data_IF_800701908446
#
_entry.id   IF_800701908446
#
_cell.length_a   1.000
_cell.length_b   1.000
_cell.length_c   1.000
_cell.angle_alpha   90.00
_cell.angle_beta   90.00
_cell.angle_gamma   90.00
#
_symmetry.space_group_name_H-M   'P 1'
#
loop_
_entity.id
_entity.type
_entity.pdbx_description
1 polymer ?
#
# COMPACT_ATOMS: atom_id res chain seq x y z
N UNK A 1 2.26 21.95 -13.33
CA UNK A 1 1.37 21.19 -13.40
C UNK A 1 0.48 20.70 -14.65
N UNK A 2 0.72 20.01 -15.48
CA UNK A 2 -0.26 20.15 -16.66
C UNK A 2 -0.95 18.52 -17.49
N UNK A 3 -1.86 18.83 -17.72
CA UNK A 3 -3.26 17.48 -17.68
C UNK A 3 -2.98 17.02 -18.85
N UNK A 4 -1.87 17.25 -20.40
CA UNK A 4 -1.28 17.14 -21.08
C UNK A 4 0.05 16.87 -20.84
N UNK A 5 0.87 15.58 -20.85
CA UNK A 5 2.28 15.78 -21.33
C UNK A 5 2.78 14.70 -22.17
N UNK A 6 3.34 15.71 -23.31
CA UNK A 6 3.71 14.66 -24.71
C UNK A 6 2.54 13.72 -25.54
N UNK A 7 1.46 14.63 -25.07
CA UNK A 7 0.16 13.46 -25.98
C UNK A 7 -0.38 13.02 -24.81
N UNK A 8 -0.06 12.62 -23.40
CA UNK A 8 -0.56 11.59 -22.90
C UNK A 8 -1.16 12.20 -21.83
N UNK A 9 -2.51 12.03 -21.61
CA UNK A 9 -3.21 12.41 -20.42
C UNK A 9 -3.79 11.36 -19.34
N UNK A 10 -4.05 11.56 -18.03
CA UNK A 10 -3.81 10.79 -16.58
C UNK A 10 -4.41 9.76 -17.08
N UNK A 11 -5.65 9.29 -18.18
CA UNK A 11 -5.98 7.93 -18.50
C UNK A 11 -5.48 7.18 -19.08
N UNK A 12 -4.09 7.70 -19.58
CA UNK A 12 -3.61 6.83 -20.81
C UNK A 12 -2.18 5.66 -19.79
N UNK A 13 -2.87 6.39 -18.43
CA UNK A 13 -1.44 4.80 -17.59
C UNK A 13 -2.46 3.45 -17.27
N UNK A 14 -1.62 2.83 -17.40
CA UNK A 14 -2.31 1.59 -17.32
C UNK A 14 -0.89 0.56 -16.30
N UNK A 15 -1.40 0.04 -15.72
CA UNK A 15 -0.51 -0.67 -14.66
C UNK A 15 -0.26 -2.03 -14.71
N UNK A 16 0.87 -2.54 -15.78
CA UNK A 16 1.49 -3.54 -16.14
C UNK A 16 2.07 -4.87 -14.88
N UNK A 17 2.30 -4.43 -13.92
CA UNK A 17 3.17 -5.34 -13.19
C UNK A 17 3.43 -4.56 -11.66
N UNK A 18 3.21 -5.36 -10.78
CA UNK A 18 2.81 -5.11 -9.44
C UNK A 18 3.99 -5.99 -8.51
N UNK A 19 4.63 -5.68 -7.89
CA UNK A 19 5.83 -6.14 -6.76
C UNK A 19 5.72 -5.34 -5.10
N UNK A 20 5.22 -6.27 -4.46
CA UNK A 20 5.58 -6.19 -3.11
C UNK A 20 6.23 -7.25 -2.26
N UNK A 21 6.51 -6.99 -1.09
CA UNK A 21 7.21 -7.84 -0.03
C UNK A 21 6.39 -8.14 1.29
N UNK A 22 4.76 -7.60 1.07
CA UNK A 22 3.75 -7.76 1.54
C UNK A 22 2.98 -8.98 1.47
N UNK A 23 3.04 -10.04 2.36
CA UNK A 23 2.33 -11.30 1.93
C UNK A 23 0.72 -11.70 1.91
N UNK A 24 0.27 -10.00 2.45
CA UNK A 24 -1.21 -9.71 2.20
C UNK A 24 -1.64 -9.21 1.27
N UNK A 25 -0.40 -8.82 0.28
CA UNK A 25 -0.65 -8.34 -1.04
C UNK A 25 -0.49 -9.63 -2.15
N UNK A 26 0.43 -10.00 -1.81
CA UNK A 26 1.36 -10.77 -2.76
C UNK A 26 -0.04 -11.81 -3.41
N UNK A 27 -0.14 -11.98 -4.12
CA UNK A 27 -1.09 -13.53 -4.73
C UNK A 27 -2.03 -12.66 -4.97
N UNK A 28 -2.50 -11.41 -4.82
CA UNK A 28 -4.22 -10.88 -5.47
C UNK A 28 -3.94 -9.72 -6.54
N UNK A 29 -4.98 -9.72 -6.63
CA UNK A 29 -5.27 -8.81 -8.26
C UNK A 29 -4.82 -7.16 -7.54
N UNK A 30 -4.22 -6.08 -8.66
CA UNK A 30 -4.02 -4.54 -7.85
C UNK A 30 -5.18 -4.21 -7.14
N UNK A 31 -5.96 -4.15 -7.77
CA UNK A 31 -7.35 -3.81 -7.47
C UNK A 31 -7.83 -3.93 -5.78
N UNK A 32 -7.35 -4.85 -5.13
CA UNK A 32 -7.85 -5.55 -4.11
C UNK A 32 -6.60 -5.28 -2.91
N UNK A 33 -5.54 -5.58 -3.73
CA UNK A 33 -4.18 -4.80 -2.87
C UNK A 33 -3.59 -3.77 -2.26
N UNK A 34 -4.13 -2.49 -3.18
CA UNK A 34 -3.97 -1.55 -2.35
C UNK A 34 -4.70 -1.18 -1.41
N UNK A 35 -5.88 -1.86 -0.98
CA UNK A 35 -6.68 -1.25 0.25
C UNK A 35 -6.25 -2.61 1.67
N UNK A 36 -5.01 -3.03 1.31
CA UNK A 36 -4.77 -3.68 2.28
C UNK A 36 -3.84 -3.24 2.56
N UNK A 37 -4.14 -2.70 4.71
CA UNK A 37 -3.04 -2.73 5.66
C UNK A 37 -1.69 -3.17 5.48
N UNK A 38 -1.18 -1.88 5.78
CA UNK A 38 -0.91 -0.34 6.45
C UNK A 38 -1.46 0.82 5.21
N UNK A 39 -1.78 0.34 3.89
CA UNK A 39 -2.07 1.16 3.49
C UNK A 39 -3.36 1.87 3.71
N UNK A 40 -3.45 3.30 4.06
CA UNK A 40 -4.29 3.73 5.01
C UNK A 40 -5.21 5.37 4.25
N UNK A 41 -4.64 5.29 3.31
CA UNK A 41 -5.21 6.69 2.27
C UNK A 41 -6.23 6.83 2.31
N UNK A 42 -7.07 8.20 2.03
CA UNK A 42 -8.11 8.14 1.88
C UNK A 42 -9.12 7.55 0.54
N UNK A 43 -9.96 6.48 0.51
CA UNK A 43 -10.74 6.08 -0.29
C UNK A 43 -11.34 7.30 -1.27
N UNK A 44 -10.75 7.83 -2.66
CA UNK A 44 -11.79 8.22 -3.16
C UNK A 44 -12.37 7.94 -4.46
N UNK A 45 -11.98 6.39 -4.58
CA UNK A 45 -12.38 5.31 -5.86
C UNK A 45 -12.37 4.14 -5.08
N UNK A 46 -14.34 3.73 -4.98
CA UNK A 46 -13.74 2.39 -4.44
C UNK A 46 -13.93 1.44 -4.88
N UNK A 47 -14.55 1.62 -5.75
CA UNK A 47 -14.86 0.44 -7.11
C UNK A 47 -13.85 0.57 -8.29
N UNK A 48 -13.02 -0.07 -8.02
CA UNK A 48 -11.98 -0.50 -9.19
C UNK A 48 -12.17 -1.84 -10.18
N UNK A 49 -11.98 -2.28 -11.22
CA UNK A 49 -12.45 -3.54 -11.83
C UNK A 49 -11.08 -3.67 -11.41
N UNK A 50 -11.17 -5.20 -11.76
CA UNK A 50 -9.96 -6.24 -11.69
C UNK A 50 -9.07 -5.76 -12.80
N UNK A 51 -8.19 -5.75 -12.97
CA UNK A 51 -6.53 -4.95 -13.66
C UNK A 51 -6.34 -6.38 -14.06
N UNK A 52 -6.57 -7.29 -13.87
CA UNK A 52 -5.35 -8.57 -14.30
C UNK A 52 -4.07 -8.83 -13.68
N UNK A 53 -3.63 -7.49 -12.91
CA UNK A 53 -2.22 -7.48 -12.24
C UNK A 53 -2.21 -7.94 -11.03
N UNK A 54 -1.57 -9.55 -10.85
CA UNK A 54 -1.19 -9.63 -9.14
C UNK A 54 0.00 -9.16 -9.07
N UNK A 55 -0.20 -9.27 -7.98
CA UNK A 55 1.19 -8.75 -7.07
C UNK A 55 2.38 -9.45 -6.86
N UNK A 56 3.62 -9.26 -7.34
CA UNK A 56 4.73 -10.52 -7.33
C UNK A 56 5.42 -10.13 -6.02
N UNK A 57 6.07 -11.32 -5.15
CA UNK A 57 6.95 -11.38 -4.13
C UNK A 57 7.94 -10.65 -4.97
N UNK A 58 8.47 -9.32 -4.85
CA UNK A 58 9.48 -8.50 -4.89
C UNK A 58 10.66 -9.48 -3.97
N UNK A 59 11.90 -8.74 -4.33
CA UNK A 59 13.34 -9.47 -3.52
C UNK A 59 13.35 -8.54 -2.33
N UNK A 60 13.60 -9.64 -0.94
CA UNK A 60 13.93 -8.79 -0.04
C UNK A 60 14.87 -8.57 0.34
N UNK A 61 15.04 -7.28 0.40
CA UNK A 61 16.51 -6.74 0.41
C UNK A 61 16.49 -6.05 1.78
N UNK A 62 17.76 -4.81 2.08
CA UNK A 62 17.63 -4.39 3.54
C UNK A 62 16.61 -3.56 3.88
N UNK A 63 15.66 -3.17 3.03
CA UNK A 63 14.09 -2.06 2.85
C UNK A 63 13.37 -2.90 4.25
N UNK A 64 13.74 -4.14 4.84
CA UNK A 64 12.75 -4.91 5.50
C UNK A 64 13.50 -6.02 6.78
N UNK A 65 13.32 -5.02 7.83
CA UNK A 65 13.44 -5.92 8.53
C UNK A 65 13.26 -6.59 9.82
N UNK A 66 13.26 -7.95 9.87
CA UNK A 66 12.22 -8.93 10.90
C UNK A 66 12.32 -7.83 12.64
N UNK A 67 12.64 -7.17 13.10
CA UNK A 67 12.62 -6.69 13.99
C UNK A 67 11.64 -4.92 14.00
N UNK A 68 11.26 -5.00 12.76
CA UNK A 68 10.13 -3.98 12.08
C UNK A 68 8.62 -4.37 12.79
N UNK A 69 8.55 -5.45 13.32
CA UNK A 69 7.71 -5.14 14.07
C UNK A 69 7.71 -5.02 15.68
N UNK A 70 7.34 -3.92 16.22
CA UNK A 70 7.09 -3.65 16.74
C UNK A 70 5.41 -3.76 17.18
N UNK A 71 5.83 -4.94 17.44
CA UNK A 71 4.56 -6.10 18.72
C UNK A 71 4.11 -5.62 20.34
N UNK A 72 3.38 -5.04 20.10
CA UNK A 72 2.86 -4.28 21.38
C UNK A 72 3.66 -3.14 22.00
N UNK A 73 2.93 -1.84 21.75
CA UNK A 73 3.01 -0.44 22.83
C UNK A 73 1.70 -1.17 23.78
N UNK A 74 2.14 -1.76 24.35
CA UNK A 74 1.35 -2.16 25.87
C UNK A 74 0.70 -0.32 25.99
N UNK A 75 -0.67 0.07 26.01
CA UNK A 75 -1.35 1.23 26.36
C UNK A 75 -0.86 0.97 28.15
N UNK A 76 0.26 2.08 28.82
CA UNK A 76 0.47 1.96 29.92
C UNK A 76 -0.19 3.41 29.98
N UNK A 77 -1.62 3.34 30.17
CA UNK A 77 -2.09 4.65 30.68
C UNK A 77 -1.24 5.24 32.22
N UNK A 78 -0.74 6.22 31.86
CA UNK A 78 0.41 7.27 32.34
C UNK A 78 -1.14 8.08 33.11
N UNK A 79 -1.89 7.79 34.12
CA UNK A 79 -2.31 9.00 34.53
C UNK A 79 -1.48 10.07 34.99
N UNK A 80 -0.79 11.43 34.35
CA UNK A 80 -0.49 12.34 34.34
C UNK A 80 -1.48 13.47 35.26
N UNK A 81 -1.34 13.17 36.12
CA UNK A 81 -2.60 14.36 37.27
C UNK A 81 -1.70 15.87 36.93
N UNK A 82 -2.09 16.55 36.25
CA UNK A 82 -1.65 18.26 36.40
C UNK A 82 -2.11 18.60 38.01
N UNK A 83 -1.05 19.50 38.71
CA UNK A 83 -1.57 19.83 39.61
C UNK A 83 -1.34 21.58 39.22
#
# INVERSE_FOLDING_TARGET
>A
MHWNIGGYEPFDIEVVAAFDIDKRKVGKDVSEAIFAFPNCTTVFCKDIPEIEVRVQMGRILDVFTKSSLVSSFSSAKTKVHWS
#
